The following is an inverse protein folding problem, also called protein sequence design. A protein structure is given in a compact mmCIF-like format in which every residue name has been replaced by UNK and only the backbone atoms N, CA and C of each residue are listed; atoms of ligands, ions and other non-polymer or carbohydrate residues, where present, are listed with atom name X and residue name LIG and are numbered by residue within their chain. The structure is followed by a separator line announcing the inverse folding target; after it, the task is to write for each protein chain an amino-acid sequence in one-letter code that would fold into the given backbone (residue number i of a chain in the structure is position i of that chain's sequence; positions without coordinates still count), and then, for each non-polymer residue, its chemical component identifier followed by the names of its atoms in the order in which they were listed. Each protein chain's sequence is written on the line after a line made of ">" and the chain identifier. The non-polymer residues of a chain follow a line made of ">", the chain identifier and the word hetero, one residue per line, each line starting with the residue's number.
data_IF_783730950953
#
_entry.id   IF_783730950953
#
_cell.length_a   1.000
_cell.length_b   1.000
_cell.length_c   1.000
_cell.angle_alpha   90.00
_cell.angle_beta   90.00
_cell.angle_gamma   90.00
#
_symmetry.space_group_name_H-M   'P 1'
#
loop_
_entity.id
_entity.type
_entity.pdbx_description
1 polymer ?
#
# COMPACT_ATOMS: atom_id res chain seq x y z
N UNK A 1 -48.97 77.14 -16.08
CA UNK A 1 -48.28 76.73 -15.85
C UNK A 1 -48.09 76.47 -14.32
N UNK A 2 -48.39 75.03 -13.99
CA UNK A 2 -47.99 74.90 -12.26
C UNK A 2 -48.21 73.57 -12.57
N UNK A 3 -47.68 72.41 -12.90
CA UNK A 3 -48.14 71.23 -13.04
C UNK A 3 -48.39 70.37 -11.56
N UNK A 4 -49.19 69.87 -11.68
CA UNK A 4 -49.77 68.59 -10.24
C UNK A 4 -48.67 67.98 -9.70
N UNK A 5 -48.15 67.99 -8.75
CA UNK A 5 -47.01 67.22 -7.97
C UNK A 5 -47.79 66.10 -7.76
N UNK A 6 -46.68 64.63 -8.53
CA UNK A 6 -47.62 63.60 -8.63
C UNK A 6 -46.44 63.09 -7.39
N UNK A 7 -47.29 62.49 -6.45
CA UNK A 7 -46.44 62.20 -5.15
C UNK A 7 -46.08 60.80 -5.58
N UNK A 8 -44.99 60.38 -5.84
CA UNK A 8 -44.55 59.11 -5.81
C UNK A 8 -44.88 57.99 -4.49
N UNK A 9 -46.18 57.20 -4.95
CA UNK A 9 -46.44 55.96 -3.87
C UNK A 9 -45.88 54.95 -3.99
N UNK A 10 -44.32 54.86 -3.33
CA UNK A 10 -44.12 53.70 -3.03
C UNK A 10 -44.21 52.35 -2.39
N UNK A 11 -45.12 51.33 -3.26
CA UNK A 11 -46.01 50.44 -2.53
C UNK A 11 -45.12 50.05 -1.63
N UNK A 12 -45.56 49.31 -0.52
CA UNK A 12 -45.36 49.24 1.25
C UNK A 12 -44.30 48.36 0.76
N UNK A 13 -43.02 48.16 0.76
CA UNK A 13 -41.91 47.18 0.81
C UNK A 13 -42.29 46.15 2.62
N UNK A 14 -43.36 46.31 3.08
CA UNK A 14 -44.25 45.00 3.70
C UNK A 14 -44.41 44.19 3.60
N UNK A 15 -43.58 42.89 3.01
CA UNK A 15 -44.05 41.30 3.41
C UNK A 15 -42.00 41.22 4.08
N UNK A 16 -42.50 40.49 4.97
CA UNK A 16 -41.02 39.50 5.42
C UNK A 16 -40.11 39.58 4.02
N UNK A 17 -38.93 39.75 4.14
CA UNK A 17 -38.47 39.59 2.72
C UNK A 17 -37.18 38.29 3.70
N UNK A 18 -37.47 37.08 3.34
CA UNK A 18 -36.94 35.98 4.02
C UNK A 18 -35.28 36.15 3.91
N UNK A 19 -34.53 36.24 3.24
CA UNK A 19 -33.46 36.88 2.62
C UNK A 19 -32.37 37.76 3.53
N UNK A 20 -33.19 38.55 4.38
CA UNK A 20 -32.81 39.13 5.44
C UNK A 20 -32.80 38.42 6.86
N UNK A 21 -33.25 37.24 6.91
CA UNK A 21 -33.12 36.28 8.14
C UNK A 21 -31.71 35.94 8.23
N UNK A 22 -30.83 35.15 6.40
CA UNK A 22 -29.75 34.79 6.77
C UNK A 22 -28.54 35.18 7.12
N UNK A 23 -27.54 35.14 8.22
CA UNK A 23 -26.55 35.84 8.71
C UNK A 23 -25.73 36.01 7.65
N UNK A 24 -24.50 36.83 8.01
CA UNK A 24 -23.29 36.92 7.26
C UNK A 24 -22.72 35.32 7.35
N UNK A 25 -21.87 35.40 6.25
CA UNK A 25 -20.69 34.26 6.67
C UNK A 25 -20.11 34.32 7.15
N UNK A 26 -19.38 35.02 7.86
CA UNK A 26 -18.57 35.21 8.93
C UNK A 26 -19.13 35.03 10.47
N UNK A 27 -20.18 35.59 10.43
CA UNK A 27 -21.43 34.96 11.51
C UNK A 27 -21.57 33.77 11.89
N UNK A 28 -22.15 33.11 10.30
CA UNK A 28 -22.29 31.87 10.63
C UNK A 28 -20.98 30.64 10.91
N UNK A 29 -19.87 31.36 10.20
CA UNK A 29 -18.60 30.53 10.16
C UNK A 29 -18.23 30.30 11.62
N UNK A 30 -18.48 31.68 12.18
CA UNK A 30 -18.09 31.72 13.66
C UNK A 30 -18.72 31.08 14.53
N UNK A 31 -20.09 30.56 14.23
CA UNK A 31 -21.18 29.79 15.12
C UNK A 31 -21.05 28.62 15.05
N UNK A 32 -20.24 28.33 13.75
CA UNK A 32 -20.19 26.30 13.44
C UNK A 32 -19.29 25.81 14.18
N UNK A 33 -19.82 25.11 15.34
CA UNK A 33 -18.88 23.78 15.91
C UNK A 33 -18.26 22.99 15.18
N UNK A 34 -16.95 22.53 15.32
CA UNK A 34 -16.24 21.30 14.49
C UNK A 34 -15.02 21.83 14.49
N UNK A 35 -13.99 20.62 14.00
CA UNK A 35 -12.53 20.61 14.21
C UNK A 35 -11.96 21.56 13.01
N UNK A 36 -12.80 21.69 11.86
CA UNK A 36 -12.28 21.90 10.75
C UNK A 36 -11.61 23.17 11.03
N UNK A 37 -10.68 23.76 10.13
CA UNK A 37 -9.90 25.61 10.28
C UNK A 37 -10.33 26.67 9.39
N UNK A 38 -10.84 27.39 9.98
CA UNK A 38 -11.45 28.58 9.91
C UNK A 38 -11.78 28.71 8.37
N UNK A 39 -10.49 28.52 7.17
CA UNK A 39 -10.61 28.64 5.63
C UNK A 39 -11.78 27.79 5.18
N UNK A 40 -12.16 26.58 5.69
CA UNK A 40 -13.81 25.39 5.45
C UNK A 40 -14.22 26.18 6.15
N UNK A 41 -14.66 26.29 7.57
CA UNK A 41 -15.63 26.83 8.01
C UNK A 41 -16.29 28.09 7.10
N UNK A 42 -15.46 28.96 6.97
CA UNK A 42 -15.94 30.28 5.79
C UNK A 42 -16.31 29.18 4.81
N UNK A 43 -16.16 28.47 4.18
CA UNK A 43 -16.25 27.65 2.57
C UNK A 43 -17.86 27.01 3.15
N UNK A 44 -17.95 26.35 3.88
CA UNK A 44 -18.87 25.71 4.85
C UNK A 44 -20.30 26.65 5.03
N UNK A 45 -20.07 27.79 5.71
CA UNK A 45 -21.07 28.71 5.61
C UNK A 45 -21.32 29.17 4.79
N UNK A 46 -20.75 29.50 3.55
CA UNK A 46 -20.82 30.36 2.23
C UNK A 46 -22.03 29.19 1.64
N UNK A 47 -21.77 28.11 1.67
CA UNK A 47 -21.89 26.69 1.12
C UNK A 47 -23.74 26.52 1.51
N UNK A 48 -24.15 26.77 2.43
CA UNK A 48 -24.97 26.33 3.58
C UNK A 48 -26.03 28.23 4.04
N UNK A 49 -25.39 29.02 3.39
CA UNK A 49 -26.10 30.45 3.11
C UNK A 49 -26.80 29.90 1.73
N UNK A 50 -25.98 29.61 0.74
CA UNK A 50 -26.62 29.24 -0.82
C UNK A 50 -27.30 28.56 -1.18
N UNK A 51 -27.40 27.26 -0.31
CA UNK A 51 -28.44 26.39 -0.15
C UNK A 51 -29.53 27.17 0.19
N UNK A 52 -29.36 27.89 1.47
CA UNK A 52 -31.00 28.50 2.00
C UNK A 52 -31.35 29.25 1.04
N UNK A 53 -30.35 30.01 0.73
CA UNK A 53 -31.22 31.06 -0.47
C UNK A 53 -31.77 30.08 -1.69
N UNK A 54 -31.41 29.43 -2.20
CA UNK A 54 -32.02 28.26 -3.37
C UNK A 54 -33.47 27.78 -2.25
N UNK A 55 -33.62 26.93 -1.12
CA UNK A 55 -34.83 26.87 -0.40
C UNK A 55 -35.78 28.11 -0.63
N UNK A 56 -35.07 29.42 0.15
CA UNK A 56 -35.87 30.26 0.36
C UNK A 56 -36.65 30.80 -1.52
N UNK A 57 -35.43 30.79 -2.68
CA UNK A 57 -36.08 31.27 -3.68
C UNK A 57 -37.21 29.50 -4.36
N UNK A 58 -37.41 29.01 -4.01
CA UNK A 58 -38.30 27.45 -4.26
C UNK A 58 -39.60 27.57 -3.42
N UNK A 59 -39.48 28.34 -2.18
CA UNK A 59 -40.66 28.30 -1.48
C UNK A 59 -40.50 27.81 -0.26
N UNK A 60 -39.19 26.98 0.00
CA UNK A 60 -39.42 25.63 1.15
C UNK A 60 -38.76 26.83 2.32
N UNK A 61 -38.85 25.96 3.31
CA UNK A 61 -38.24 26.12 4.60
C UNK A 61 -36.33 26.56 4.87
N UNK A 62 -35.90 27.51 4.41
CA UNK A 62 -34.65 27.77 5.08
C UNK A 62 -34.15 27.39 6.41
N UNK A 63 -32.91 26.70 6.35
CA UNK A 63 -32.56 25.65 7.69
C UNK A 63 -31.04 25.87 7.22
N UNK A 64 -30.43 27.11 7.61
CA UNK A 64 -28.74 27.91 6.99
C UNK A 64 -28.35 26.50 8.02
N UNK A 65 -28.62 26.75 9.69
CA UNK A 65 -27.57 26.26 10.37
C UNK A 65 -27.15 24.35 10.27
N UNK A 66 -28.50 23.75 10.44
CA UNK A 66 -28.62 22.36 9.72
C UNK A 66 -28.29 22.13 8.25
N UNK A 67 -28.10 22.87 7.42
CA UNK A 67 -27.26 22.96 6.18
C UNK A 67 -25.42 23.07 6.90
N UNK A 68 -25.44 23.81 7.72
CA UNK A 68 -23.81 23.88 7.60
C UNK A 68 -23.20 23.11 8.63
N UNK A 69 -23.74 22.39 9.38
CA UNK A 69 -23.98 21.59 10.29
C UNK A 69 -23.42 20.27 9.58
N UNK A 70 -24.53 19.89 8.24
CA UNK A 70 -24.59 18.56 7.57
C UNK A 70 -23.18 18.91 6.91
N UNK A 71 -23.03 20.14 5.97
CA UNK A 71 -21.55 20.36 5.67
C UNK A 71 -20.70 19.86 6.43
N UNK A 72 -20.17 20.38 7.71
CA UNK A 72 -18.98 20.65 7.99
C UNK A 72 -19.02 18.85 8.89
N UNK A 73 -20.07 18.38 9.40
CA UNK A 73 -20.03 16.99 9.33
C UNK A 73 -19.34 15.86 8.40
N UNK A 74 -20.04 16.02 7.05
CA UNK A 74 -19.33 15.59 5.79
C UNK A 74 -17.56 15.89 5.55
N UNK A 75 -17.59 17.10 5.92
CA UNK A 75 -16.26 17.41 5.68
C UNK A 75 -15.39 16.70 6.84
N UNK A 76 -15.81 16.68 7.54
CA UNK A 76 -14.73 16.16 9.04
C UNK A 76 -14.83 14.49 8.53
N UNK A 77 -15.88 14.10 8.44
CA UNK A 77 -15.77 12.59 7.91
C UNK A 77 -14.54 12.15 6.92
N UNK A 78 -14.17 13.20 5.74
CA UNK A 78 -13.00 13.61 5.24
C UNK A 78 -11.63 12.97 5.65
N UNK A 79 -11.78 13.94 6.36
CA UNK A 79 -10.26 13.91 7.56
C UNK A 79 -9.78 12.63 7.58
N UNK A 80 -10.12 11.63 7.22
CA UNK A 80 -9.57 10.46 7.78
C UNK A 80 -9.70 10.16 9.57
N UNK A 81 -10.48 8.92 9.54
CA UNK A 81 -10.77 9.13 11.03
C UNK A 81 -10.20 7.47 11.91
N UNK A 82 -10.00 7.52 12.90
CA UNK A 82 -10.64 5.59 12.95
C UNK A 82 -11.71 5.31 12.51
N UNK A 83 -11.33 3.79 12.40
CA UNK A 83 -12.61 3.12 12.02
C UNK A 83 -12.65 2.00 12.87
N UNK A 84 -14.11 1.28 12.90
CA UNK A 84 -13.79 -0.31 13.48
C UNK A 84 -14.03 -1.44 11.94
N UNK A 85 -13.06 -1.79 11.96
CA UNK A 85 -13.42 -3.25 10.85
C UNK A 85 -14.35 -4.26 11.86
N UNK A 86 -15.37 -4.32 10.90
CA UNK A 86 -16.45 -5.44 10.93
C UNK A 86 -16.27 -5.86 9.69
N UNK A 87 -15.85 -6.08 8.99
CA UNK A 87 -15.86 -7.01 7.20
C UNK A 87 -15.70 -8.13 7.00
N UNK A 88 -14.71 -8.31 8.80
CA UNK A 88 -13.95 -9.98 9.04
C UNK A 88 -12.49 -10.23 7.63
N UNK A 89 -12.60 -8.95 6.81
CA UNK A 89 -11.10 -8.92 5.85
C UNK A 89 -10.41 -8.20 6.97
N UNK A 90 -9.18 -9.20 6.70
CA UNK A 90 -7.81 -8.96 7.92
C UNK A 90 -7.04 -7.56 6.68
N UNK A 91 -6.54 -8.24 5.86
CA UNK A 91 -5.58 -7.40 5.00
C UNK A 91 -6.38 -6.65 3.85
N UNK A 92 -7.75 -5.26 4.93
CA UNK A 92 -8.63 -4.08 4.26
C UNK A 92 -7.90 -3.53 3.51
N UNK A 93 -7.81 -3.26 2.33
CA UNK A 93 -7.04 -2.77 1.20
C UNK A 93 -7.44 -1.27 1.48
N UNK A 94 -8.70 -1.07 1.30
CA UNK A 94 -9.37 0.69 1.91
C UNK A 94 -9.25 0.96 2.88
N UNK A 95 -8.91 -0.11 4.27
CA UNK A 95 -9.22 0.24 5.36
C UNK A 95 -7.25 0.28 6.11
N UNK A 96 -6.19 0.16 5.35
CA UNK A 96 -5.14 0.38 5.33
C UNK A 96 -4.23 -1.08 5.42
N UNK A 97 -5.34 -1.85 4.93
CA UNK A 97 -4.06 -3.58 5.52
C UNK A 97 -3.90 -3.59 6.93
N UNK A 98 -3.01 -3.79 7.22
CA UNK A 98 -1.87 -4.38 8.26
C UNK A 98 -1.43 -3.12 9.34
N UNK A 99 -2.63 -3.49 10.39
CA UNK A 99 -2.38 -1.81 11.71
C UNK A 99 -0.56 -2.63 12.40
N UNK A 100 -0.02 -1.33 12.39
CA UNK A 100 1.00 -1.15 13.33
C UNK A 100 1.27 -1.97 14.68
N UNK A 101 2.36 -2.20 15.18
CA UNK A 101 2.21 -2.78 16.30
C UNK A 101 2.94 -1.71 17.41
N UNK A 102 2.21 -1.41 18.74
CA UNK A 102 2.72 -0.14 19.58
C UNK A 102 4.34 -0.05 19.45
N UNK A 103 5.24 -1.01 19.78
CA UNK A 103 6.56 -0.83 19.04
C UNK A 103 7.03 0.08 17.50
N UNK A 104 6.12 -0.68 16.59
CA UNK A 104 6.18 0.11 15.71
C UNK A 104 5.95 1.29 15.46
N UNK A 105 4.86 1.91 16.36
CA UNK A 105 4.19 3.17 15.67
C UNK A 105 5.49 4.60 16.94
N UNK A 106 5.97 3.79 17.56
CA UNK A 106 6.54 4.57 18.47
C UNK A 106 7.84 4.45 18.16
N UNK A 107 8.46 3.72 17.62
CA UNK A 107 9.76 3.96 16.75
C UNK A 107 9.20 4.70 15.37
N UNK A 108 8.55 4.60 14.74
CA UNK A 108 7.87 5.94 13.62
C UNK A 108 8.31 7.01 14.23
N UNK A 109 7.31 7.65 15.25
CA UNK A 109 7.04 8.50 16.25
C UNK A 109 8.31 9.43 16.29
N UNK A 110 9.18 8.62 16.99
CA UNK A 110 10.20 8.83 17.61
C UNK A 110 11.66 9.68 16.27
N UNK A 111 11.46 8.73 15.30
CA UNK A 111 12.29 8.80 13.82
C UNK A 111 11.70 9.88 13.00
N UNK A 112 10.34 10.36 13.47
CA UNK A 112 9.80 11.33 12.64
C UNK A 112 9.90 12.54 13.66
N UNK A 113 10.32 12.33 14.77
CA UNK A 113 10.37 13.71 15.67
C UNK A 113 11.66 13.97 16.24
N UNK A 114 12.48 13.31 15.53
CA UNK A 114 13.75 14.09 15.74
C UNK A 114 14.87 13.04 14.67
N UNK A 115 15.95 13.76 14.74
CA UNK A 115 17.30 13.32 14.27
C UNK A 115 17.65 12.18 14.58
N UNK A 116 17.99 11.05 13.42
CA UNK A 116 17.90 9.59 13.75
C UNK A 116 19.38 9.50 12.75
N UNK A 117 19.68 8.47 12.82
CA UNK A 117 21.39 7.70 12.64
C UNK A 117 21.23 7.18 10.74
N UNK A 118 20.04 7.86 10.31
CA UNK A 118 19.32 7.17 9.22
C UNK A 118 20.54 6.77 7.92
N UNK A 119 21.09 7.78 7.66
CA UNK A 119 22.78 7.44 6.97
C UNK A 119 23.62 7.95 7.23
N UNK A 120 23.93 7.67 8.72
CA UNK A 120 25.45 7.79 9.48
C UNK A 120 25.76 7.06 10.49
N UNK A 121 26.91 6.41 10.07
CA UNK A 121 27.74 5.45 10.43
C UNK A 121 28.36 6.45 12.05
N UNK A 122 27.68 5.57 13.39
CA UNK A 122 28.36 6.57 14.66
C UNK A 122 29.70 6.63 15.19
N UNK A 123 30.02 5.73 14.69
CA UNK A 123 31.87 4.59 15.03
C UNK A 123 32.59 5.48 14.40
N UNK A 124 32.24 5.66 12.57
CA UNK A 124 32.84 6.85 11.82
C UNK A 124 32.69 8.16 11.72
N UNK A 125 31.20 8.56 11.89
CA UNK A 125 30.96 9.67 11.98
C UNK A 125 30.68 9.96 10.25
N UNK A 126 31.02 8.88 9.45
CA UNK A 126 30.58 9.28 8.14
C UNK A 126 29.66 8.25 7.16
N UNK A 127 29.09 9.42 6.20
CA UNK A 127 28.10 8.76 5.81
C UNK A 127 27.92 7.40 4.95
N UNK A 128 26.48 6.72 5.31
CA UNK A 128 26.33 4.85 5.83
C UNK A 128 25.37 4.98 4.84
N UNK A 129 25.42 3.51 4.38
CA UNK A 129 24.14 3.26 3.84
C UNK A 129 22.96 3.22 4.60
N UNK A 130 21.78 3.56 4.17
CA UNK A 130 20.63 3.89 4.82
C UNK A 130 19.98 2.32 5.23
N UNK A 131 19.65 2.54 6.61
CA UNK A 131 18.65 1.10 6.49
C UNK A 131 19.47 -0.05 7.06
N UNK A 132 21.05 0.08 7.16
CA UNK A 132 21.92 -1.36 7.11
C UNK A 132 21.14 -2.11 8.09
N UNK A 133 20.85 -2.28 9.34
CA UNK A 133 20.23 -2.88 9.69
C UNK A 133 19.06 -3.31 9.70
N UNK A 134 18.22 -2.92 8.98
CA UNK A 134 16.69 -3.75 8.43
C UNK A 134 17.45 -4.79 7.34
N UNK A 135 18.78 -4.22 6.83
CA UNK A 135 19.49 -5.00 5.95
C UNK A 135 19.79 -6.42 6.26
N UNK A 136 20.36 -6.35 7.49
CA UNK A 136 20.99 -7.33 8.38
C UNK A 136 19.99 -8.38 9.24
N UNK A 137 18.65 -7.68 9.41
CA UNK A 137 17.32 -8.92 9.88
C UNK A 137 17.04 -9.12 8.95
N UNK A 138 16.73 -9.01 7.37
CA UNK A 138 16.44 -9.34 6.24
C UNK A 138 17.39 -10.25 5.97
N UNK A 139 18.65 -10.29 5.84
CA UNK A 139 19.94 -11.60 5.66
C UNK A 139 19.23 -12.62 6.85
N UNK A 140 19.06 -12.03 7.84
CA UNK A 140 19.23 -13.36 9.15
C UNK A 140 17.78 -13.66 8.83
N UNK A 141 16.50 -13.11 8.51
CA UNK A 141 15.59 -13.88 8.42
C UNK A 141 14.78 -15.03 7.06
N UNK A 142 15.61 -14.15 5.91
CA UNK A 142 15.14 -14.71 4.90
C UNK A 142 16.50 -15.59 4.06
N UNK A 143 17.84 -15.49 4.71
CA UNK A 143 19.04 -16.18 3.62
C UNK A 143 19.10 -15.20 2.78
N UNK A 144 19.07 -14.55 2.43
CA UNK A 144 19.11 -13.86 1.20
C UNK A 144 20.69 -13.16 1.74
N UNK A 145 21.28 -12.81 0.63
CA UNK A 145 22.86 -12.58 0.53
C UNK A 145 22.92 -10.90 0.91
N UNK A 146 21.68 -10.03 0.40
CA UNK A 146 21.68 -8.38 0.43
C UNK A 146 20.19 -8.47 0.09
N UNK A 147 19.89 -7.20 0.77
CA UNK A 147 18.25 -6.52 0.59
C UNK A 147 18.15 -5.48 0.10
N UNK A 148 17.42 -4.69 -0.16
CA UNK A 148 17.38 -3.29 -0.14
C UNK A 148 15.52 -2.78 -0.14
N UNK A 149 15.09 -2.10 0.70
CA UNK A 149 13.68 -1.20 0.50
C UNK A 149 13.13 -0.44 -0.36
N UNK A 150 12.30 -0.18 -0.79
CA UNK A 150 11.57 0.75 -2.04
C UNK A 150 10.26 1.14 -1.13
N UNK A 151 9.39 2.46 -1.51
CA UNK A 151 7.89 2.43 -1.17
C UNK A 151 7.20 1.67 -1.04
N UNK A 152 7.03 1.05 -2.11
CA UNK A 152 5.75 -0.49 -2.37
C UNK A 152 6.10 -1.64 -3.04
N UNK A 153 5.90 -2.39 -2.81
CA UNK A 153 6.23 -3.96 -4.10
C UNK A 153 6.29 -3.29 -4.98
N UNK A 154 5.12 -2.67 -5.73
CA UNK A 154 5.07 -1.90 -7.18
C UNK A 154 6.41 -1.49 -7.79
N UNK A 155 6.92 -0.28 -6.61
CA UNK A 155 8.23 0.06 -6.86
C UNK A 155 9.32 -1.09 -6.90
N UNK A 156 8.93 -1.96 -6.10
CA UNK A 156 10.02 -2.99 -5.92
C UNK A 156 10.01 -3.74 -7.35
N UNK A 157 8.92 -4.32 -7.32
CA UNK A 157 9.04 -4.87 -9.04
C UNK A 157 9.68 -4.21 -10.05
N UNK A 158 9.01 -2.84 -10.14
CA UNK A 158 9.45 -1.76 -10.91
C UNK A 158 11.13 -1.71 -10.93
N UNK A 159 11.74 -1.80 -10.30
CA UNK A 159 13.20 -1.33 -9.68
C UNK A 159 13.56 -2.81 -10.28
N UNK A 160 13.34 -3.56 -9.83
CA UNK A 160 13.84 -4.80 -10.56
C UNK A 160 14.24 -5.22 -11.76
N UNK A 161 12.95 -4.87 -12.55
CA UNK A 161 12.78 -4.94 -14.19
C UNK A 161 13.45 -3.89 -14.63
N UNK A 162 13.77 -2.67 -14.08
CA UNK A 162 14.23 -1.33 -14.77
C UNK A 162 15.79 -1.67 -14.76
N UNK A 163 16.43 -2.39 -13.30
CA UNK A 163 17.18 -2.28 -12.99
C UNK A 163 18.02 -3.46 -13.92
N UNK A 164 17.53 -4.77 -14.01
CA UNK A 164 17.89 -5.89 -15.16
C UNK A 164 17.61 -6.39 -16.33
N UNK A 165 16.64 -5.23 -16.87
CA UNK A 165 15.93 -5.58 -17.73
C UNK A 165 15.32 -4.52 -19.23
N UNK A 166 15.67 -3.13 -18.53
CA UNK A 166 15.72 -2.31 -19.21
C UNK A 166 16.24 -2.43 -21.24
N UNK A 167 15.28 -2.46 -21.87
CA UNK A 167 15.49 -2.67 -23.16
C UNK A 167 15.60 -4.24 -23.77
N UNK A 168 14.96 -5.15 -22.76
CA UNK A 168 15.16 -6.52 -22.89
C UNK A 168 13.74 -7.56 -22.64
N UNK A 169 13.89 -8.10 -23.13
CA UNK A 169 12.66 -9.02 -23.21
C UNK A 169 12.87 -9.61 -21.90
N UNK A 170 12.01 -9.98 -20.98
CA UNK A 170 11.47 -10.28 -19.86
C UNK A 170 10.04 -11.86 -20.22
N UNK A 171 10.36 -13.10 -20.15
CA UNK A 171 9.27 -14.07 -19.97
C UNK A 171 8.47 -14.12 -18.72
N UNK A 172 7.48 -14.38 -18.65
CA UNK A 172 6.68 -14.62 -17.31
C UNK A 172 5.07 -15.51 -18.10
N UNK A 173 4.47 -16.11 -16.88
CA UNK A 173 3.31 -16.79 -17.52
C UNK A 173 1.95 -15.90 -18.01
N UNK A 174 1.63 -16.32 -18.95
CA UNK A 174 0.15 -16.11 -19.10
C UNK A 174 -0.77 -15.64 -17.52
N UNK A 175 -0.43 -16.88 -17.23
CA UNK A 175 -1.48 -16.88 -16.04
C UNK A 175 -0.89 -16.19 -14.86
N UNK A 176 0.03 -15.65 -15.05
CA UNK A 176 0.40 -14.56 -13.76
C UNK A 176 0.23 -12.98 -14.26
N UNK A 177 -0.61 -12.39 -15.14
CA UNK A 177 -0.48 -11.10 -15.62
C UNK A 177 -1.70 -10.97 -14.48
N UNK A 178 -1.20 -10.18 -13.87
CA UNK A 178 -1.93 -9.75 -12.49
C UNK A 178 -2.79 -8.50 -12.58
N UNK A 179 -3.85 -7.99 -11.84
CA UNK A 179 -4.65 -6.47 -11.65
C UNK A 179 -4.59 -6.81 -9.80
N UNK A 180 -4.35 -5.92 -9.05
CA UNK A 180 -4.37 -5.25 -8.26
C UNK A 180 -4.88 -4.38 -7.57
N UNK A 181 -6.26 -3.89 -7.31
CA UNK A 181 -6.14 -2.74 -6.47
C UNK A 181 -6.41 -1.89 -7.20
N UNK A 182 -7.25 -2.13 -8.10
CA UNK A 182 -7.94 -1.24 -9.67
C UNK A 182 -6.97 -0.66 -10.18
N UNK A 183 -5.68 -0.16 -9.66
CA UNK A 183 -4.60 0.75 -10.52
C UNK A 183 -3.70 -0.33 -11.01
N UNK A 184 -2.92 -1.18 -9.88
CA UNK A 184 -1.77 -1.99 -10.27
C UNK A 184 -2.16 -3.02 -11.38
N UNK A 185 -1.83 -3.28 -12.41
CA UNK A 185 -1.49 -3.94 -13.78
C UNK A 185 0.07 -4.37 -13.95
N UNK A 186 0.49 -5.66 -14.07
CA UNK A 186 2.08 -5.84 -14.22
C UNK A 186 2.48 -5.59 -15.71
N UNK A 187 1.63 -5.69 -16.70
CA UNK A 187 1.76 -5.16 -17.89
C UNK A 187 2.12 -4.13 -18.14
N UNK A 188 1.74 -3.21 -17.29
CA UNK A 188 1.75 -1.31 -17.31
C UNK A 188 2.69 -1.12 -16.23
N UNK A 189 2.97 -1.81 -15.60
CA UNK A 189 4.72 -1.74 -14.50
C UNK A 189 5.70 -2.32 -14.88
N UNK A 190 5.57 -3.50 -16.19
CA UNK A 190 6.44 -4.07 -17.13
C UNK A 190 7.43 -2.85 -18.25
N UNK A 191 6.26 -2.12 -18.39
CA UNK A 191 6.29 -1.25 -19.74
C UNK A 191 7.05 -0.09 -19.76
N UNK A 192 6.72 0.44 -18.39
CA UNK A 192 7.13 1.51 -17.41
C UNK A 192 8.64 1.47 -16.91
N UNK A 193 9.11 0.06 -16.81
CA UNK A 193 10.51 -0.30 -16.74
C UNK A 193 11.25 -0.82 -17.70
N UNK A 194 10.62 -0.30 -18.65
CA UNK A 194 11.40 -0.37 -20.30
C UNK A 194 11.48 -1.55 -20.41
N UNK A 195 11.23 -3.02 -19.33
CA UNK A 195 11.05 -4.23 -20.10
C UNK A 195 10.14 -4.65 -20.96
N UNK A 196 10.53 -5.26 -22.09
CA UNK A 196 9.41 -5.90 -23.07
C UNK A 196 8.73 -6.86 -22.46
N UNK A 197 7.92 -7.44 -22.34
CA UNK A 197 6.89 -8.30 -21.54
C UNK A 197 7.00 -9.47 -23.03
N UNK A 198 7.10 -10.44 -22.78
CA UNK A 198 6.93 -11.81 -23.44
C UNK A 198 6.44 -12.69 -22.64
N UNK A 199 4.93 -12.95 -23.43
CA UNK A 199 4.01 -13.69 -22.49
C UNK A 199 4.44 -14.98 -22.97
N UNK A 200 4.19 -16.28 -22.25
CA UNK A 200 4.46 -17.43 -22.30
C UNK A 200 3.62 -18.33 -21.48
N UNK A 201 3.33 -19.81 -22.16
CA UNK A 201 2.45 -21.01 -21.86
C UNK A 201 0.86 -20.41 -21.93
N UNK A 202 0.08 -20.64 -21.76
CA UNK A 202 -2.08 -20.33 -21.70
C UNK A 202 -1.61 -20.16 -20.01
N UNK A 203 -3.25 -19.48 -19.77
CA UNK A 203 -3.97 -19.09 -18.48
C UNK A 203 -3.59 -20.03 -17.50
N UNK A 204 -4.20 -20.97 -17.93
CA UNK A 204 -4.43 -21.89 -16.43
C UNK A 204 -2.69 -23.04 -16.76
N UNK A 205 -2.39 -23.35 -17.70
CA UNK A 205 -1.01 -24.46 -18.10
C UNK A 205 0.24 -23.52 -18.77
N UNK A 206 1.32 -23.07 -17.94
CA UNK A 206 2.58 -23.02 -17.83
C UNK A 206 3.71 -23.93 -18.16
N UNK A 207 4.38 -24.90 -19.23
CA UNK A 207 5.40 -25.46 -18.64
C UNK A 207 7.14 -24.91 -19.24
N UNK A 208 7.61 -25.62 -18.87
CA UNK A 208 9.40 -25.26 -18.57
C UNK A 208 9.43 -24.97 -20.10
N UNK A 209 9.41 -25.77 -20.94
CA UNK A 209 9.70 -25.48 -22.59
C UNK A 209 9.32 -24.37 -23.01
N UNK A 210 8.26 -23.95 -22.41
CA UNK A 210 7.18 -22.29 -22.79
C UNK A 210 8.34 -21.01 -22.91
N UNK A 211 8.92 -21.35 -21.29
CA UNK A 211 10.41 -20.21 -20.62
C UNK A 211 11.15 -20.69 -22.23
N UNK A 212 11.96 -21.57 -22.13
CA UNK A 212 12.58 -22.37 -23.24
C UNK A 212 12.38 -21.67 -24.08
N UNK A 213 11.74 -21.96 -24.91
CA UNK A 213 11.56 -21.11 -26.42
C UNK A 213 11.59 -19.50 -26.24
N UNK A 214 10.96 -18.65 -25.44
CA UNK A 214 11.28 -17.27 -25.47
C UNK A 214 12.67 -17.06 -24.65
N UNK A 215 13.21 -18.04 -24.29
CA UNK A 215 14.95 -17.50 -24.10
C UNK A 215 15.63 -18.29 -25.28
N UNK A 216 15.33 -18.83 -25.92
CA UNK A 216 16.18 -19.32 -27.27
C UNK A 216 15.88 -17.82 -28.25
N UNK A 217 14.37 -17.09 -28.37
CA UNK A 217 14.16 -16.48 -29.57
C UNK A 217 13.91 -14.99 -29.02
N UNK A 218 14.49 -14.51 -27.77
CA UNK A 218 14.56 -13.26 -27.32
C UNK A 218 15.61 -12.89 -26.29
N UNK A 219 16.28 -11.44 -26.69
CA UNK A 219 17.29 -11.29 -26.18
C UNK A 219 16.69 -11.04 -24.39
N UNK A 220 16.77 -11.59 -23.53
CA UNK A 220 15.93 -11.72 -21.80
C UNK A 220 17.07 -10.65 -21.58
N UNK A 221 16.39 -10.15 -20.47
CA UNK A 221 16.88 -9.36 -19.38
C UNK A 221 16.94 -10.42 -17.86
N UNK A 222 15.69 -11.12 -17.69
CA UNK A 222 15.83 -11.90 -16.67
C UNK A 222 14.49 -12.92 -16.85
N UNK A 223 14.10 -13.94 -16.08
CA UNK A 223 13.25 -14.26 -16.02
C UNK A 223 12.38 -14.17 -14.95
N UNK A 224 10.66 -13.81 -15.25
CA UNK A 224 9.80 -13.17 -13.82
C UNK A 224 8.85 -14.14 -13.69
N UNK A 225 8.82 -14.47 -12.39
CA UNK A 225 7.48 -15.46 -12.06
C UNK A 225 6.73 -14.52 -11.48
N UNK A 226 5.54 -14.41 -10.85
CA UNK A 226 4.58 -13.45 -10.46
C UNK A 226 3.58 -14.69 -9.48
N UNK A 227 3.20 -14.57 -8.20
CA UNK A 227 1.99 -15.17 -7.40
C UNK A 227 0.90 -14.42 -7.71
N UNK A 228 0.09 -15.64 -8.03
CA UNK A 228 -1.32 -15.05 -7.77
C UNK A 228 -1.59 -14.82 -6.67
N UNK A 229 -1.57 -13.26 -6.13
CA UNK A 229 -1.60 -13.35 -4.19
C UNK A 229 -3.48 -12.73 -4.31
N UNK A 230 -4.19 -12.49 -5.30
CA UNK A 230 -5.86 -11.77 -5.39
C UNK A 230 -6.77 -12.63 -5.95
N UNK A 231 -5.93 -14.03 -6.70
CA UNK A 231 -7.15 -15.16 -7.82
C UNK A 231 -6.32 -16.34 -7.08
N UNK A 232 -7.20 -17.55 -7.45
CA UNK A 232 -6.45 -18.64 -7.90
C UNK A 232 -7.53 -19.10 -9.46
N UNK A 233 -6.52 -20.05 -9.55
CA UNK A 233 -7.26 -20.71 -11.04
C UNK A 233 -6.92 -22.14 -10.42
N UNK A 234 -8.17 -22.97 -10.53
CA UNK A 234 -8.71 -23.79 -10.19
C UNK A 234 -8.82 -24.81 -11.28
N UNK A 235 -8.77 -26.12 -10.91
CA UNK A 235 -9.46 -27.32 -12.32
C UNK A 235 -7.96 -27.49 -13.06
N UNK A 236 -7.91 -27.85 -13.86
CA UNK A 236 -6.68 -28.42 -14.64
C UNK A 236 -5.47 -27.05 -15.05
N UNK A 237 -4.50 -27.02 -13.83
CA UNK A 237 -3.34 -26.11 -13.81
C UNK A 237 -2.43 -26.68 -13.78
N UNK A 238 -0.87 -26.19 -14.54
CA UNK A 238 0.33 -26.59 -14.52
C UNK A 238 1.21 -25.28 -14.56
N UNK A 239 2.32 -25.76 -14.10
CA UNK A 239 2.99 -24.37 -13.90
C UNK A 239 4.64 -24.82 -13.74
N UNK A 240 5.89 -24.83 -14.13
CA UNK A 240 7.08 -25.30 -13.49
C UNK A 240 7.33 -25.02 -11.89
N UNK A 241 8.04 -26.08 -11.97
CA UNK A 241 8.75 -25.90 -10.30
C UNK A 241 9.64 -24.86 -10.28
N UNK A 242 9.98 -23.92 -9.19
CA UNK A 242 10.65 -22.96 -9.26
C UNK A 242 12.19 -23.06 -9.21
N UNK A 243 12.77 -24.44 -8.85
CA UNK A 243 14.16 -25.00 -8.92
C UNK A 243 14.62 -24.81 -10.51
N UNK A 244 13.22 -25.63 -11.18
CA UNK A 244 14.08 -25.94 -12.77
C UNK A 244 14.06 -24.52 -13.47
N UNK A 245 13.00 -23.87 -13.34
CA UNK A 245 12.69 -22.01 -13.68
C UNK A 245 14.31 -21.38 -13.22
N UNK A 246 14.81 -21.21 -12.10
CA UNK A 246 16.24 -20.71 -11.75
C UNK A 246 16.99 -21.76 -12.39
N UNK A 247 17.56 -22.86 -12.83
CA UNK A 247 17.74 -23.54 -13.55
C UNK A 247 18.25 -22.91 -14.66
N UNK A 248 16.97 -23.28 -15.19
CA UNK A 248 16.96 -22.26 -16.61
C UNK A 248 17.53 -21.25 -17.15
N UNK A 249 16.81 -20.12 -16.07
CA UNK A 249 17.37 -19.03 -16.33
C UNK A 249 19.25 -19.00 -15.91
N UNK A 250 19.65 -19.20 -15.00
CA UNK A 250 20.91 -19.54 -14.83
C UNK A 250 21.61 -20.32 -15.79
N UNK A 251 21.47 -21.15 -16.34
CA UNK A 251 21.84 -21.74 -17.43
C UNK A 251 22.01 -20.78 -18.76
N UNK A 252 21.81 -19.35 -18.67
CA UNK A 252 21.79 -18.55 -19.64
C UNK A 252 22.28 -17.07 -19.09
N UNK A 253 22.33 -17.44 -17.77
CA UNK A 253 23.06 -16.35 -17.12
C UNK A 253 22.52 -15.40 -17.29
N UNK A 254 21.15 -15.41 -16.86
CA UNK A 254 19.82 -14.07 -16.31
C UNK A 254 19.23 -14.47 -14.95
N UNK A 255 18.87 -13.67 -14.00
CA UNK A 255 18.35 -13.37 -12.79
C UNK A 255 16.89 -14.18 -12.78
N UNK A 256 16.46 -14.87 -11.97
CA UNK A 256 15.72 -15.32 -11.79
C UNK A 256 14.77 -14.43 -10.67
N UNK A 257 13.68 -13.73 -11.46
CA UNK A 257 13.21 -12.78 -10.46
C UNK A 257 11.77 -13.35 -10.21
N UNK A 258 11.25 -13.38 -8.83
CA UNK A 258 9.99 -13.65 -8.08
C UNK A 258 9.35 -12.82 -7.16
N UNK A 259 7.96 -11.95 -7.80
CA UNK A 259 7.16 -11.17 -6.97
C UNK A 259 6.10 -12.48 -6.16
N UNK A 260 6.68 -12.41 -4.96
CA UNK A 260 5.84 -13.52 -3.83
C UNK A 260 4.50 -11.92 -3.61
N UNK A 261 4.66 -10.90 -3.49
CA UNK A 261 3.73 -9.96 -3.17
C UNK A 261 3.04 -10.31 -1.87
N UNK A 262 2.69 -11.21 -1.39
CA UNK A 262 2.15 -11.24 0.26
C UNK A 262 2.68 -10.81 1.36
N UNK A 263 4.40 -11.31 1.43
CA UNK A 263 5.15 -10.92 2.38
C UNK A 263 4.80 -12.13 3.34
N UNK A 264 5.27 -13.46 3.12
CA UNK A 264 5.05 -14.08 4.09
C UNK A 264 6.73 -14.49 4.17
N UNK A 265 6.93 -14.70 5.56
CA UNK A 265 8.52 -14.48 5.78
C UNK A 265 9.10 -15.65 4.94
N UNK A 266 8.97 -16.91 6.08
CA UNK A 266 9.14 -18.18 6.48
C UNK A 266 7.25 -19.17 6.55
N UNK A 267 7.55 -20.10 5.60
CA UNK A 267 6.42 -21.00 5.14
C UNK A 267 6.07 -21.97 6.60
N UNK A 268 7.06 -22.29 7.26
CA UNK A 268 7.48 -22.58 8.88
C UNK A 268 6.46 -22.11 9.46
N UNK A 269 6.17 -20.83 9.63
CA UNK A 269 5.60 -19.77 10.64
C UNK A 269 6.10 -19.77 12.22
N UNK A 270 7.70 -20.27 12.28
CA UNK A 270 7.91 -20.62 13.51
C UNK A 270 7.73 -19.56 14.98
N UNK A 271 7.59 -17.93 14.57
CA UNK A 271 6.82 -17.62 14.94
C UNK A 271 5.32 -17.49 15.34
N UNK A 272 4.36 -18.83 15.69
CA UNK A 272 2.80 -19.18 15.62
C UNK A 272 3.16 -20.19 16.63
N UNK A 273 2.59 -20.47 17.58
CA UNK A 273 2.75 -21.76 18.67
C UNK A 273 1.57 -22.57 18.11
N UNK A 274 0.97 -22.36 16.78
CA UNK A 274 0.37 -23.57 16.60
C UNK A 274 0.65 -23.69 14.99
N UNK A 275 1.81 -23.68 14.87
CA UNK A 275 2.01 -24.20 13.77
C UNK A 275 1.26 -23.59 12.49
N UNK A 276 1.98 -23.73 10.97
CA UNK A 276 1.65 -23.13 9.97
C UNK A 276 -0.12 -22.75 9.49
N UNK A 277 -0.86 -22.00 9.55
CA UNK A 277 -2.55 -22.06 9.70
C UNK A 277 -2.70 -22.71 8.05
N UNK A 278 -3.54 -23.92 7.88
CA UNK A 278 -3.76 -24.69 6.76
C UNK A 278 -3.98 -23.28 5.66
N UNK A 279 -4.42 -22.15 6.18
CA UNK A 279 -5.57 -21.33 4.81
C UNK A 279 -4.11 -20.43 4.34
N UNK A 280 -2.74 -20.39 4.90
CA UNK A 280 -1.48 -20.20 4.15
C UNK A 280 -0.56 -21.59 3.72
N UNK A 281 -1.45 -22.84 3.99
CA UNK A 281 -0.08 -23.47 3.23
C UNK A 281 0.81 -23.67 2.26
N UNK A 282 -0.16 -23.21 1.48
CA UNK A 282 0.43 -22.67 -0.25
C UNK A 282 0.93 -21.97 -0.47
N UNK A 283 1.06 -21.04 0.25
CA UNK A 283 1.36 -19.71 0.03
C UNK A 283 2.51 -19.42 -0.26
N UNK A 284 3.41 -18.95 -1.07
CA UNK A 284 5.12 -18.81 -1.48
C UNK A 284 5.27 -17.61 -0.48
N UNK A 285 6.27 -18.46 0.54
CA UNK A 285 7.67 -17.61 1.73
C UNK A 285 8.71 -16.96 1.40
N UNK A 286 9.15 -15.98 1.55
CA UNK A 286 10.23 -15.17 1.06
C UNK A 286 11.35 -16.81 1.28
N UNK A 287 11.72 -16.90 2.57
CA UNK A 287 12.94 -17.60 2.65
C UNK A 287 12.86 -19.00 1.70
N UNK A 288 11.73 -19.60 1.41
CA UNK A 288 11.74 -20.42 0.71
C UNK A 288 12.16 -20.45 -0.88
N UNK A 289 11.76 -19.18 -1.49
CA UNK A 289 11.49 -19.17 -2.53
C UNK A 289 13.13 -18.65 -2.66
N UNK A 290 14.03 -17.90 -2.08
CA UNK A 290 14.98 -17.81 -2.11
C UNK A 290 15.74 -19.32 -2.39
N UNK A 291 15.42 -20.06 -1.48
CA UNK A 291 15.94 -21.25 -1.57
C UNK A 291 16.52 -22.38 -2.61
N UNK A 292 14.78 -22.00 -3.47
CA UNK A 292 14.54 -22.77 -4.19
C UNK A 292 15.26 -21.86 -5.44
N UNK A 293 15.97 -21.04 -5.39
CA UNK A 293 17.16 -20.62 -6.19
C UNK A 293 16.82 -18.95 -7.14
N UNK A 294 15.47 -18.49 -6.77
CA UNK A 294 14.89 -16.98 -7.09
C UNK A 294 16.46 -15.91 -6.52
N UNK A 295 16.90 -15.41 -7.76
CA UNK A 295 17.62 -14.19 -7.16
C UNK A 295 17.43 -13.06 -7.00
N UNK A 296 16.07 -12.60 -7.18
CA UNK A 296 15.70 -11.46 -6.12
C UNK A 296 13.88 -11.91 -5.95
N UNK A 297 13.61 -11.87 -4.55
CA UNK A 297 12.33 -11.82 -4.41
C UNK A 297 11.43 -10.44 -3.84
N UNK A 298 10.76 -10.13 -4.38
CA UNK A 298 10.19 -8.90 -4.11
C UNK A 298 8.84 -9.07 -3.37
N UNK A 299 8.40 -8.53 -2.12
CA UNK A 299 7.22 -8.76 -1.78
C UNK A 299 6.84 -7.06 -0.76
N UNK A 300 5.67 -7.37 -0.29
CA UNK A 300 5.34 -6.44 0.50
C UNK A 300 5.30 -5.94 2.06
N UNK A 301 5.26 -5.00 3.00
CA UNK A 301 5.94 -4.92 4.07
C UNK A 301 4.42 -5.27 5.13
N UNK A 302 3.08 -4.76 4.47
CA UNK A 302 1.93 -4.28 4.91
C UNK A 302 0.92 -5.06 4.38
N UNK A 303 1.06 -6.74 4.06
CA UNK A 303 0.77 -7.86 4.01
C UNK A 303 0.68 -8.32 5.14
N UNK A 304 1.02 -9.71 4.44
CA UNK A 304 1.41 -10.99 5.57
C UNK A 304 2.49 -10.79 6.42
N UNK A 305 3.41 -10.16 6.37
CA UNK A 305 4.72 -9.72 7.27
C UNK A 305 3.64 -8.74 8.41
N UNK A 306 2.91 -8.33 8.27
CA UNK A 306 2.27 -7.08 9.71
C UNK A 306 3.16 -6.17 10.13
N UNK A 307 3.46 -5.20 8.81
CA UNK A 307 4.48 -4.12 9.34
C UNK A 307 3.72 -2.70 8.25
N UNK A 308 4.97 -1.61 8.23
CA UNK A 308 4.06 -0.73 7.27
C UNK A 308 4.50 -0.59 5.94
N UNK A 309 3.38 -0.14 5.16
CA UNK A 309 4.05 -0.12 3.54
C UNK A 309 5.63 0.02 3.44
N UNK A 310 5.84 -0.77 2.84
CA UNK A 310 7.13 -1.12 2.01
C UNK A 310 7.16 -1.96 1.02
N UNK A 311 8.29 -1.94 -0.40
CA UNK A 311 8.39 -3.07 -1.13
C UNK A 311 9.87 -3.06 -0.54
N UNK A 312 10.02 -5.09 -0.23
CA UNK A 312 11.26 -5.12 0.20
C UNK A 312 12.12 -6.24 -1.04
N UNK A 313 13.35 -6.05 -1.35
CA UNK A 313 13.42 -6.87 -2.43
C UNK A 313 14.75 -7.47 -2.04
N UNK A 314 14.80 -8.89 -1.31
CA UNK A 314 15.54 -9.51 -0.56
C UNK A 314 16.30 -10.93 -1.92
N UNK A 315 17.47 -11.13 -1.75
CA UNK A 315 17.88 -11.74 -2.67
C UNK A 315 19.43 -11.54 -2.78
N UNK A 316 19.99 -12.18 -3.90
CA UNK A 316 21.79 -12.19 -4.47
C UNK A 316 21.95 -10.90 -3.77
N UNK A 317 23.38 -10.70 -3.76
CA UNK A 317 24.36 -9.38 -3.49
C UNK A 317 24.25 -8.62 -4.82
N UNK A 318 24.61 -9.07 -5.76
CA UNK A 318 25.13 -8.58 -7.08
C UNK A 318 23.60 -7.98 -7.57
N UNK A 319 22.26 -8.98 -7.59
CA UNK A 319 21.30 -8.24 -8.22
C UNK A 319 20.67 -7.38 -7.06
N UNK A 320 21.12 -7.40 -5.98
CA UNK A 320 20.62 -6.32 -4.91
C UNK A 320 21.37 -5.36 -5.04
N UNK A 321 22.74 -5.23 -5.30
CA UNK A 321 23.35 -3.84 -5.86
C UNK A 321 23.18 -3.23 -6.95
N UNK A 322 23.08 -3.67 -8.34
CA UNK A 322 22.51 -3.54 -8.99
C UNK A 322 21.16 -2.51 -9.15
N UNK A 323 20.04 -3.24 -8.36
CA UNK A 323 19.08 -2.68 -8.05
C UNK A 323 19.38 -1.13 -7.13
N UNK A 324 19.72 -0.97 -6.19
CA UNK A 324 20.38 0.28 -5.52
C UNK A 324 20.94 0.96 -6.19
N UNK A 325 22.00 0.83 -7.05
CA UNK A 325 22.76 1.47 -7.93
C UNK A 325 21.68 2.31 -8.98
N UNK A 326 20.88 1.94 -9.06
CA UNK A 326 20.26 2.35 -10.04
C UNK A 326 19.21 3.48 -9.89
N UNK A 327 19.15 4.63 -10.50
CA UNK A 327 18.37 6.03 -10.81
C UNK A 327 17.21 6.23 -9.70
N UNK A 328 16.40 4.52 -10.15
CA UNK A 328 15.06 5.10 -9.70
C UNK A 328 14.98 4.27 -8.08
N UNK A 329 16.29 4.50 -7.71
CA UNK A 329 16.15 3.48 -5.95
C UNK A 329 15.81 4.69 -5.08
N UNK A 330 16.33 6.10 -5.86
CA UNK A 330 16.47 7.30 -4.87
C UNK A 330 14.92 7.97 -5.05
N UNK A 331 14.10 7.50 -6.03
CA UNK A 331 12.51 8.61 -6.33
C UNK A 331 11.94 7.00 -5.56
N UNK A 332 12.34 6.29 -5.38
CA UNK A 332 11.67 5.09 -4.84
C UNK A 332 11.56 5.05 -3.28
N UNK A 333 12.58 5.88 -2.72
CA UNK A 333 13.18 5.66 -1.28
C UNK A 333 12.18 5.80 -0.41
N UNK A 334 11.96 5.04 0.28
CA UNK A 334 11.64 4.62 1.85
C UNK A 334 11.80 6.39 2.58
N UNK A 335 10.94 6.69 3.51
CA UNK A 335 11.16 7.69 4.32
C UNK A 335 11.58 7.30 5.93
N UNK A 336 12.03 7.87 6.83
CA UNK A 336 12.79 7.63 7.94
C UNK A 336 11.67 6.64 9.47
N UNK A 337 10.87 6.91 9.06
CA UNK A 337 10.01 6.39 10.02
C UNK A 337 9.09 4.95 9.85
N UNK A 338 8.99 5.12 8.19
CA UNK A 338 8.72 3.77 7.92
C UNK A 338 9.87 2.99 8.38
N UNK A 339 11.58 3.28 7.88
CA UNK A 339 12.08 2.09 8.06
C UNK A 339 11.87 2.08 9.55
N UNK A 340 12.02 2.57 10.79
CA UNK A 340 11.95 2.96 12.00
C UNK A 340 10.75 1.42 12.38
N UNK A 341 9.34 1.89 12.03
CA UNK A 341 8.30 1.07 11.87
C UNK A 341 9.13 -0.53 11.48
N UNK A 342 9.68 -0.73 9.94
CA UNK A 342 9.97 -2.36 10.04
C UNK A 342 10.85 -2.28 10.30
N UNK A 343 11.80 -1.81 11.38
CA UNK A 343 12.87 -2.29 11.90
C UNK A 343 12.27 -3.04 13.19
N UNK A 344 11.16 -2.47 13.88
CA UNK A 344 10.47 -3.05 14.83
C UNK A 344 9.89 -4.50 14.66
N UNK A 345 9.30 -4.06 13.58
CA UNK A 345 8.37 -5.47 12.56
C UNK A 345 9.43 -6.55 12.88
N UNK A 346 10.84 -6.19 12.13
CA UNK A 346 11.54 -7.33 11.73
C UNK A 346 12.13 -7.92 12.94
N UNK A 347 12.34 -7.01 13.82
CA UNK A 347 13.02 -7.16 15.51
C UNK A 347 11.92 -8.67 16.03
N UNK A 348 10.47 -7.95 15.71
CA UNK A 348 9.80 -9.32 16.38
C UNK A 348 9.95 -10.87 16.08
N UNK A 349 10.00 -10.64 14.47
CA UNK A 349 10.16 -11.94 13.88
C UNK A 349 11.65 -12.60 14.02
N UNK A 350 12.69 -11.83 14.13
CA UNK A 350 13.96 -12.44 14.92
C UNK A 350 14.18 -12.64 16.20
N UNK A 351 13.08 -12.79 17.03
CA UNK A 351 12.67 -12.57 18.39
C UNK A 351 12.22 -13.66 18.95
N UNK A 352 11.26 -13.95 17.83
CA UNK A 352 10.31 -15.12 17.77
C UNK A 352 8.69 -14.60 18.37
N UNK A 353 8.86 -13.63 18.47
CA UNK A 353 7.45 -12.54 18.75
C UNK A 353 6.61 -12.09 18.33
N UNK A 354 6.67 -12.69 16.76
CA UNK A 354 6.11 -11.98 15.15
C UNK A 354 4.38 -12.09 15.66
N UNK A 355 4.23 -13.49 16.13
CA UNK A 355 2.95 -13.71 16.34
C UNK A 355 2.11 -12.88 17.20
N UNK A 356 2.38 -11.85 18.17
CA UNK A 356 2.01 -10.86 18.53
C UNK A 356 2.04 -9.90 18.09
N UNK A 357 2.27 -9.48 16.49
CA UNK A 357 2.03 -8.44 15.84
C UNK A 357 0.46 -8.55 15.28
N UNK A 358 -0.17 -7.28 15.47
CA UNK A 358 -1.60 -6.91 15.16
C UNK A 358 -2.33 -8.19 14.45
N UNK A 359 -1.82 -7.94 13.15
CA UNK A 359 -1.90 -8.74 12.10
C UNK A 359 -2.02 -10.17 12.25
N UNK A 360 -1.40 -10.69 13.16
CA UNK A 360 -0.73 -12.25 13.46
C UNK A 360 -2.00 -12.83 14.81
N UNK A 361 -2.09 -11.95 15.50
CA UNK A 361 -2.62 -11.85 16.64
C UNK A 361 -4.10 -11.84 16.55
N UNK A 362 -4.61 -10.95 15.17
CA UNK A 362 -5.90 -11.95 14.64
C UNK A 362 -6.12 -12.56 13.81
N UNK A 363 -5.30 -12.82 13.21
CA UNK A 363 -5.07 -14.48 12.27
C UNK A 363 -5.10 -15.66 12.42
N UNK A 364 -4.30 -15.70 13.98
CA UNK A 364 -4.28 -17.02 14.46
C UNK A 364 -5.40 -17.13 15.58
N UNK A 365 -6.50 -16.16 15.87
CA UNK A 365 -7.79 -16.37 16.97
C UNK A 365 -8.36 -17.61 16.25
N UNK A 366 -8.35 -18.65 17.38
CA UNK A 366 -9.24 -20.75 17.11
C UNK A 366 -10.56 -19.51 16.87
N UNK A 367 -11.28 -20.28 16.27
CA UNK A 367 -12.65 -20.48 15.97
C UNK A 367 -13.61 -20.69 17.40
N UNK A 368 -13.27 -20.86 18.42
CA UNK A 368 -13.66 -20.94 19.81
C UNK A 368 -13.46 -19.24 20.13
N UNK A 369 -12.59 -18.39 20.29
CA UNK A 369 -12.25 -17.32 20.60
C UNK A 369 -13.10 -16.41 19.93
N UNK A 370 -13.11 -16.63 18.55
CA UNK A 370 -14.10 -15.82 17.99
C UNK A 370 -15.55 -16.13 18.13
N UNK A 371 -16.17 -17.15 18.54
CA UNK A 371 -17.52 -17.71 19.23
C UNK A 371 -17.12 -16.52 20.30
N UNK A 372 -16.39 -17.32 20.92
CA UNK A 372 -16.55 -15.99 22.80
C UNK A 372 -16.69 -14.51 22.43
N UNK A 373 -16.01 -14.36 21.31
CA UNK A 373 -16.05 -12.73 20.96
C UNK A 373 -17.51 -12.21 20.51
N UNK A 374 -18.35 -13.28 19.78
CA UNK A 374 -19.10 -13.03 19.69
C UNK A 374 -20.63 -13.20 20.57
N UNK A 375 -20.26 -13.77 21.61
CA UNK A 375 -21.37 -13.59 22.64
C UNK A 375 -21.25 -12.58 24.24
N UNK A 376 -20.43 -12.09 24.03
CA UNK A 376 -19.83 -10.35 24.60
C UNK A 376 -20.40 -9.64 23.80
#
# INVERSE_FOLDING_TARGET
>A
MNGTGETWHTPGVTADNPYRSLPSVDELAAQIEGRLPWPLLVASARLAIDEAREAIASGDPADVAGNAERIVRALERRAGVRVINATGVLLHTNLGRAPWSERAVERALSAASHYTNLEIDLESGERSRRGRYVTELLQALTGAEDAVVVNNNASAVLLALAATSSGKAVPVARGELIEIGGSYRLPAVMEVSGARLVEVGTTNRTRLGDYETALQVHRCGAVLKVHPSNYRIEGFTSQPDLADLADLAHSRSLPLLYDVGSGLLDAETPWLEGGTPSWIADEPAVRQTLAAGADAVTFSGDKLLGGPQAGIVAGRAETVERLRAHPLARALRVDGATYAALTATLEAYAEGTAGELPFWRIAALSYQQLLDRAAT
#
